data_IF_533579237430
#
_entry.id   IF_533579237430
#
_cell.length_a   1.000
_cell.length_b   1.000
_cell.length_c   1.000
_cell.angle_alpha   90.00
_cell.angle_beta   90.00
_cell.angle_gamma   90.00
#
_symmetry.space_group_name_H-M   'P 1'
#
loop_
_entity.id
_entity.type
_entity.pdbx_description
1 polymer ?
#
# COMPACT_ATOMS: atom_id res chain seq x y z
N UNK A 1 1.93 29.38 25.05
CA UNK A 1 2.24 28.19 24.91
C UNK A 1 2.11 27.80 23.44
N UNK A 2 2.31 27.89 22.83
CA UNK A 2 2.29 27.41 21.42
C UNK A 2 1.62 26.06 20.59
N UNK A 3 0.49 26.18 20.32
CA UNK A 3 0.04 25.12 19.44
C UNK A 3 0.87 25.16 18.14
N UNK A 4 1.44 24.27 18.54
CA UNK A 4 1.98 23.38 17.09
C UNK A 4 0.66 22.85 16.46
N UNK A 5 0.19 23.66 15.41
CA UNK A 5 -0.35 23.12 14.50
C UNK A 5 0.37 21.82 13.57
N UNK A 6 -0.11 20.51 14.38
CA UNK A 6 0.34 19.38 13.76
C UNK A 6 0.23 19.30 12.38
N UNK A 7 1.55 19.50 11.18
CA UNK A 7 1.03 19.41 9.99
C UNK A 7 1.04 18.34 9.51
N UNK A 8 -0.46 18.02 8.96
CA UNK A 8 -0.85 16.79 8.26
C UNK A 8 0.54 16.19 7.94
N UNK A 9 0.35 14.40 8.46
CA UNK A 9 2.03 13.67 8.00
C UNK A 9 1.31 13.85 6.16
N UNK A 10 3.16 13.98 5.25
CA UNK A 10 2.99 14.15 4.10
C UNK A 10 2.55 12.85 3.13
N UNK A 11 1.35 12.71 2.74
CA UNK A 11 0.58 11.39 1.67
C UNK A 11 1.41 11.05 0.75
N UNK A 12 1.76 9.94 0.31
CA UNK A 12 1.78 9.69 -1.18
C UNK A 12 1.03 9.87 -1.73
N UNK A 13 1.31 9.74 -3.46
CA UNK A 13 -0.06 9.73 -4.59
C UNK A 13 -0.71 7.94 -4.90
N UNK A 14 -1.87 7.78 -4.77
CA UNK A 14 -2.20 6.62 -4.90
C UNK A 14 -1.20 5.61 -6.29
N UNK A 15 -0.50 6.48 -7.21
CA UNK A 15 0.08 5.82 -7.96
C UNK A 15 1.42 5.27 -7.94
N UNK A 16 2.05 6.14 -6.59
CA UNK A 16 3.25 5.43 -5.91
C UNK A 16 2.97 4.39 -5.05
N UNK A 17 1.48 4.04 -4.61
CA UNK A 17 1.15 3.00 -3.65
C UNK A 17 1.06 1.90 -4.55
N UNK A 18 0.30 2.03 -5.68
CA UNK A 18 0.51 1.20 -6.42
C UNK A 18 1.55 0.58 -7.11
N UNK A 19 2.80 1.33 -8.10
CA UNK A 19 3.63 0.99 -8.20
C UNK A 19 4.45 0.27 -6.70
N UNK A 20 4.56 0.55 -5.27
CA UNK A 20 5.07 0.22 -4.32
C UNK A 20 4.64 -1.47 -4.20
N UNK A 21 3.04 -1.84 -4.41
CA UNK A 21 2.31 -2.92 -4.29
C UNK A 21 2.97 -3.95 -5.55
N UNK A 22 2.84 -3.43 -6.50
CA UNK A 22 3.64 -4.45 -8.13
C UNK A 22 4.96 -4.61 -6.99
N UNK A 23 5.59 -3.89 -6.92
CA UNK A 23 6.74 -4.56 -6.29
C UNK A 23 7.02 -5.39 -4.97
N UNK A 24 6.08 -5.18 -4.23
CA UNK A 24 5.50 -6.69 -2.93
C UNK A 24 5.23 -7.73 -3.86
N UNK A 25 4.51 -7.94 -4.55
CA UNK A 25 3.60 -8.84 -5.11
C UNK A 25 4.45 -9.30 -6.00
N UNK A 26 6.09 -9.01 -6.75
CA UNK A 26 6.55 -9.16 -7.61
C UNK A 26 7.80 -10.38 -6.38
N UNK A 27 8.01 -9.33 -5.35
CA UNK A 27 8.80 -10.33 -4.53
C UNK A 27 7.97 -11.16 -3.62
N UNK A 28 6.94 -11.46 -4.08
CA UNK A 28 6.17 -12.48 -3.28
C UNK A 28 5.94 -13.66 -4.47
N UNK A 29 5.89 -13.40 -5.73
CA UNK A 29 6.14 -14.31 -6.83
C UNK A 29 7.47 -14.89 -6.71
N UNK A 30 8.72 -14.30 -6.53
CA UNK A 30 10.08 -14.85 -6.03
C UNK A 30 10.31 -15.62 -5.02
N UNK A 31 9.60 -15.30 -3.92
CA UNK A 31 9.68 -15.60 -2.90
C UNK A 31 8.59 -16.90 -1.97
N UNK A 32 7.64 -16.49 -2.42
CA UNK A 32 6.35 -17.32 -1.40
C UNK A 32 5.58 -17.24 -2.41
N UNK A 33 5.31 -18.36 -3.52
CA UNK A 33 4.72 -18.63 -4.46
C UNK A 33 3.55 -17.61 -5.03
N UNK A 34 3.82 -16.47 -5.27
CA UNK A 34 2.62 -15.82 -5.52
C UNK A 34 1.85 -15.12 -4.43
N UNK A 35 2.17 -15.17 -2.90
CA UNK A 35 1.31 -14.68 -1.96
C UNK A 35 2.45 -14.41 -0.69
N UNK A 36 1.95 -12.96 -0.11
CA UNK A 36 2.45 -12.16 0.76
C UNK A 36 1.68 -12.99 2.00
N UNK A 37 0.62 -13.53 1.89
CA UNK A 37 -0.03 -14.29 2.67
C UNK A 37 0.39 -14.97 4.27
N UNK A 38 0.56 -14.77 5.30
CA UNK A 38 1.17 -15.11 6.60
C UNK A 38 2.89 -14.65 6.31
N UNK A 39 3.12 -13.68 5.53
CA UNK A 39 4.42 -12.57 5.72
C UNK A 39 3.89 -11.33 6.37
N UNK A 40 5.25 -11.33 7.39
CA UNK A 40 5.50 -10.02 7.63
C UNK A 40 6.36 -9.19 7.22
N UNK A 41 5.86 -8.02 6.69
CA UNK A 41 6.65 -6.73 6.36
C UNK A 41 6.70 -5.95 7.39
N UNK A 42 7.80 -5.30 7.84
CA UNK A 42 8.42 -4.19 8.92
C UNK A 42 8.67 -3.09 8.14
N UNK A 43 8.18 -1.79 8.49
CA UNK A 43 8.46 -0.57 7.88
C UNK A 43 9.28 0.38 8.90
N UNK A 44 10.20 0.91 8.68
CA UNK A 44 11.17 1.62 9.16
C UNK A 44 11.21 3.25 8.47
N UNK A 45 9.76 3.88 9.68
CA UNK A 45 9.59 4.69 9.25
C UNK A 45 8.58 5.50 8.29
N UNK A 46 7.55 6.71 8.63
CA UNK A 46 6.67 6.67 7.42
C UNK A 46 6.43 7.87 6.82
N UNK A 47 7.81 7.98 6.16
CA UNK A 47 7.67 8.93 4.72
C UNK A 47 6.42 8.34 3.85
N UNK A 48 6.44 9.45 3.07
CA UNK A 48 5.18 9.13 1.90
C UNK A 48 5.32 7.96 1.29
N UNK A 49 6.80 7.40 0.76
CA UNK A 49 7.03 5.95 0.57
C UNK A 49 6.79 4.73 2.26
N UNK A 50 6.91 4.69 2.86
CA UNK A 50 6.70 4.56 3.99
C UNK A 50 5.28 4.00 3.83
N UNK A 51 4.36 4.91 4.48
CA UNK A 51 3.05 5.12 3.84
C UNK A 51 2.56 4.49 2.76
N UNK A 52 3.23 4.55 1.52
CA UNK A 52 2.66 3.61 0.45
C UNK A 52 3.39 2.20 0.80
N UNK A 53 4.19 1.88 1.38
CA UNK A 53 4.48 0.54 1.96
C UNK A 53 3.18 -0.61 2.88
N UNK A 54 3.14 0.58 3.82
CA UNK A 54 1.95 0.29 4.56
C UNK A 54 1.12 -0.67 3.87
N UNK A 55 -0.01 0.32 3.06
CA UNK A 55 -1.20 0.02 2.25
C UNK A 55 -0.83 -0.89 1.17
N UNK A 56 0.41 -0.63 0.69
CA UNK A 56 1.05 -2.02 -0.44
C UNK A 56 0.65 -3.03 0.18
N UNK A 57 1.31 -3.38 1.14
CA UNK A 57 1.56 -4.81 2.13
C UNK A 57 0.55 -5.44 2.40
N UNK A 58 -0.46 -4.83 2.82
CA UNK A 58 -1.77 -5.22 3.32
C UNK A 58 -2.65 -5.22 2.13
N UNK A 59 -2.69 -4.72 1.04
CA UNK A 59 -3.75 -5.43 -0.30
C UNK A 59 -2.66 -6.38 -0.81
N UNK A 60 -1.84 -6.68 -0.82
CA UNK A 60 -0.83 -7.85 -1.14
C UNK A 60 -1.34 -8.85 -0.18
N UNK A 61 -1.40 -8.81 0.98
CA UNK A 61 -1.42 -9.73 2.05
C UNK A 61 -1.08 -10.09 3.10
N UNK A 62 0.04 -9.08 3.20
CA UNK A 62 1.42 -9.22 4.08
C UNK A 62 0.21 -8.72 5.95
N UNK A 63 1.34 -9.58 6.87
CA UNK A 63 0.89 -8.62 7.89
C UNK A 63 1.93 -7.45 7.76
N UNK A 64 1.88 -6.67 8.72
CA UNK A 64 2.57 -5.14 8.25
C UNK A 64 2.68 -4.45 9.62
N UNK A 65 3.95 -4.43 10.00
CA UNK A 65 4.88 -3.65 11.53
C UNK A 65 5.23 -2.65 11.14
N UNK A 66 4.27 -0.98 11.41
CA UNK A 66 5.12 0.12 10.71
C UNK A 66 6.01 0.77 12.30
N UNK A 67 6.71 1.23 12.10
CA UNK A 67 7.26 2.38 13.20
C UNK A 67 7.91 3.17 12.92
N UNK A 68 7.48 4.51 13.27
CA UNK A 68 7.94 5.67 13.54
C UNK A 68 8.81 6.68 14.77
N UNK A 69 9.25 7.35 14.71
CA UNK A 69 9.95 7.90 15.89
C UNK A 69 8.46 9.01 16.52
N UNK A 70 7.89 9.75 15.50
CA UNK A 70 6.51 10.57 15.80
C UNK A 70 5.60 9.59 16.19
N UNK A 71 5.16 9.87 17.78
CA UNK A 71 3.83 9.41 17.97
C UNK A 71 2.00 9.89 16.89
N UNK A 72 2.57 10.99 16.84
CA UNK A 72 1.54 11.86 15.96
C UNK A 72 1.48 10.99 14.87
N UNK A 73 2.20 10.60 13.78
CA UNK A 73 2.44 9.86 12.73
C UNK A 73 1.91 8.77 13.00
N UNK A 74 1.75 8.03 14.01
CA UNK A 74 1.33 6.82 14.15
C UNK A 74 -0.28 7.23 14.37
N UNK A 75 -0.62 8.13 15.12
CA UNK A 75 -1.91 7.94 15.37
C UNK A 75 -2.45 8.86 14.20
N UNK A 76 -1.92 9.51 13.21
CA UNK A 76 -2.91 10.04 12.00
C UNK A 76 -2.49 8.61 11.01
N UNK A 77 -1.94 7.76 10.79
CA UNK A 77 -2.13 6.32 10.43
C UNK A 77 -3.74 5.91 11.00
N UNK A 78 -3.99 5.71 11.97
CA UNK A 78 -4.98 4.88 12.93
C UNK A 78 -6.46 6.31 12.44
N UNK A 79 -6.56 7.44 12.43
CA UNK A 79 -7.04 8.05 11.88
C UNK A 79 -7.21 8.39 10.57
N UNK A 80 -6.81 7.84 9.40
CA UNK A 80 -7.05 8.10 8.17
C UNK A 80 -6.84 6.61 7.88
N UNK A 81 -7.56 5.74 8.76
CA UNK A 81 -7.75 4.23 8.44
C UNK A 81 -6.72 3.78 7.25
N UNK A 82 -5.45 3.93 7.78
CA UNK A 82 -4.78 2.95 6.78
C UNK A 82 -3.47 1.95 7.54
N UNK A 83 -4.02 2.19 9.00
CA UNK A 83 -3.34 1.19 10.26
C UNK A 83 -4.66 0.77 11.16
N UNK A 84 -4.43 -0.71 11.21
CA UNK A 84 -5.24 -0.90 11.91
C UNK A 84 -5.30 -0.97 13.11
N UNK A 85 -4.54 -1.13 14.19
CA UNK A 85 -4.18 -1.00 15.28
C UNK A 85 -2.82 -0.30 15.53
N UNK A 86 -2.46 1.21 16.91
CA UNK A 86 -1.83 1.89 17.11
C UNK A 86 -1.29 1.17 18.53
N UNK A 87 -0.07 0.96 18.54
CA UNK A 87 0.75 0.09 20.14
C UNK A 87 1.72 0.68 20.74
N UNK A 88 1.84 0.38 21.94
CA UNK A 88 2.98 1.19 22.57
C UNK A 88 4.25 0.49 22.64
N UNK A 89 4.35 -0.57 22.42
CA UNK A 89 5.59 -1.51 22.41
C UNK A 89 5.26 -2.66 21.13
N UNK A 90 6.42 -3.05 21.40
CA UNK A 90 6.65 -4.51 20.57
C UNK A 90 6.18 -6.04 20.66
N UNK A 91 5.83 -5.96 22.21
CA UNK A 91 5.30 -7.12 22.71
C UNK A 91 3.87 -6.47 22.09
N UNK A 92 3.07 -6.03 22.64
CA UNK A 92 1.93 -5.73 21.68
C UNK A 92 1.73 -6.04 20.27
N UNK A 93 2.45 -5.31 19.85
CA UNK A 93 2.51 -5.64 18.10
C UNK A 93 2.91 -7.11 17.49
N UNK A 94 3.49 -7.66 17.97
CA UNK A 94 4.08 -9.10 17.80
C UNK A 94 2.11 -10.21 18.30
N UNK A 95 1.89 -9.84 19.62
CA UNK A 95 0.75 -10.71 19.96
C UNK A 95 -0.12 -10.42 19.10
N UNK A 96 -0.39 -9.53 18.40
CA UNK A 96 -1.74 -9.21 17.19
C UNK A 96 -0.75 -9.64 15.97
N UNK A 97 0.31 -9.46 15.83
CA UNK A 97 0.64 -9.88 13.90
C UNK A 97 0.71 -11.83 14.29
N UNK A 98 1.29 -11.93 15.36
CA UNK A 98 1.23 -13.81 15.29
C UNK A 98 0.27 -14.36 14.98
N UNK A 99 -1.60 -13.87 15.01
CA UNK A 99 -2.39 -14.37 15.17
C UNK A 99 -2.54 -14.38 13.57
N UNK A 100 -2.48 -13.21 13.24
CA UNK A 100 -2.99 -12.68 11.61
C UNK A 100 -2.05 -13.31 10.38
N UNK A 101 -0.55 -13.30 10.97
CA UNK A 101 0.41 -14.05 10.24
C UNK A 101 0.00 -15.71 10.03
N UNK A 102 -0.52 -16.15 11.04
CA UNK A 102 -0.85 -17.17 11.35
C UNK A 102 -1.93 -17.83 9.99
N UNK A 103 -3.07 -16.48 10.44
CA UNK A 103 -4.09 -16.92 9.58
C UNK A 103 -4.31 -16.30 8.48
N UNK A 104 -3.25 -15.81 7.48
CA UNK A 104 -2.87 -15.50 6.05
C UNK A 104 -3.76 -14.13 6.01
N UNK A 105 -3.94 -13.66 7.12
CA UNK A 105 -4.50 -12.29 7.13
C UNK A 105 -4.22 -11.36 6.94
N UNK A 106 -4.13 -10.21 6.61
CA UNK A 106 -3.68 -9.09 6.35
C UNK A 106 -3.65 -8.11 7.40
N UNK A 107 -2.85 -8.09 8.45
CA UNK A 107 -3.15 -6.61 9.21
C UNK A 107 -2.16 -5.60 9.13
N UNK A 108 -2.22 -4.37 9.72
CA UNK A 108 -1.23 -3.65 9.96
C UNK A 108 -1.25 -2.62 11.17
N UNK A 109 -0.13 -2.77 12.05
CA UNK A 109 0.38 -2.58 13.33
C UNK A 109 1.29 -1.14 13.59
N UNK A 110 0.83 0.27 13.69
CA UNK A 110 1.93 1.07 13.90
C UNK A 110 2.05 1.06 15.30
N UNK A 111 3.71 1.89 15.40
CA UNK A 111 3.97 1.49 17.14
C UNK A 111 5.24 3.21 16.95
N UNK A 112 4.98 4.10 18.09
CA UNK A 112 5.74 4.91 17.79
C UNK A 112 7.23 4.68 18.78
N UNK A 113 8.48 4.53 18.35
CA UNK A 113 9.26 4.26 18.85
C UNK A 113 11.01 4.53 17.90
N UNK A 114 11.93 4.62 18.62
CA UNK A 114 13.11 5.01 17.84
C UNK A 114 12.95 3.74 17.12
N UNK A 115 13.74 4.41 15.95
CA UNK A 115 13.64 2.91 14.68
C UNK A 115 14.95 1.75 15.23
N UNK A 116 15.78 2.24 15.09
CA UNK A 116 17.20 1.59 15.77
C UNK A 116 16.76 0.96 17.15
N UNK A 117 16.56 1.84 18.04
CA UNK A 117 16.18 1.10 19.38
C UNK A 117 15.00 -0.39 19.12
N UNK A 118 13.81 -0.24 18.03
CA UNK A 118 12.75 -1.20 17.92
C UNK A 118 13.62 -2.29 17.00
N UNK A 119 14.82 -2.18 16.05
CA UNK A 119 15.59 -2.96 14.88
C UNK A 119 16.46 -3.44 16.10
N UNK A 120 17.01 -3.42 16.70
CA UNK A 120 17.80 -3.71 17.70
C UNK A 120 16.95 -5.31 18.74
N UNK A 121 15.63 -4.64 19.26
CA UNK A 121 14.86 -5.41 20.14
C UNK A 121 14.58 -6.52 19.02
N UNK A 122 14.53 -6.23 17.98
CA UNK A 122 13.71 -7.32 16.64
C UNK A 122 14.93 -8.02 16.98
N UNK A 123 16.46 -7.85 16.59
CA UNK A 123 17.30 -8.89 16.27
C UNK A 123 18.13 -9.60 17.50
N UNK A 124 18.03 -8.74 18.53
CA UNK A 124 18.21 -9.71 20.21
C UNK A 124 16.64 -10.56 20.27
N UNK A 125 15.74 -9.93 20.26
CA UNK A 125 14.66 -11.53 20.19
C UNK A 125 14.15 -11.85 18.97
N UNK A 126 15.45 -12.16 18.18
CA UNK A 126 15.05 -13.17 17.43
C UNK A 126 13.90 -13.13 16.09
N UNK A 127 13.26 -11.89 15.89
CA UNK A 127 12.08 -11.23 15.39
C UNK A 127 12.58 -10.88 13.85
N UNK A 128 12.32 -11.90 12.87
CA UNK A 128 12.87 -12.25 11.37
C UNK A 128 11.60 -11.57 10.91
N UNK A 129 11.75 -10.57 9.69
CA UNK A 129 10.82 -10.12 8.96
C UNK A 129 10.97 -10.78 7.67
N UNK A 130 9.98 -10.84 6.58
CA UNK A 130 9.93 -11.63 5.64
C UNK A 130 11.12 -10.55 5.08
N UNK A 131 10.06 -9.24 5.00
CA UNK A 131 10.43 -7.87 3.90
C UNK A 131 10.56 -7.05 4.69
N UNK A 132 11.28 -5.93 4.49
CA UNK A 132 11.94 -4.84 4.89
C UNK A 132 12.06 -3.70 3.96
N UNK A 133 11.35 -2.59 4.82
CA UNK A 133 11.38 -0.81 3.65
C UNK A 133 11.98 0.35 4.74
N UNK A 134 12.62 0.93 4.25
CA UNK A 134 12.25 2.25 5.06
C UNK A 134 13.84 2.93 5.18
N UNK A 135 14.09 3.10 6.44
CA UNK A 135 15.42 3.21 7.26
C UNK A 135 16.42 1.97 7.33
N UNK A 136 17.12 1.15 6.73
CA UNK A 136 17.66 0.25 6.91
C UNK A 136 19.14 0.55 7.23
N UNK A 137 19.56 1.19 8.14
CA UNK A 137 20.92 1.49 8.64
C UNK A 137 20.87 0.89 10.23
N UNK A 138 21.84 0.21 10.73
CA UNK A 138 22.50 0.01 11.82
C UNK A 138 21.72 -1.15 12.48
N UNK A 139 20.84 -1.60 13.20
CA UNK A 139 20.29 -2.98 13.25
C UNK A 139 19.04 -3.33 12.57
N UNK A 140 19.18 -2.57 12.03
CA UNK A 140 17.70 -2.90 10.34
C UNK A 140 18.67 -3.68 9.52
N UNK A 141 19.74 -3.19 9.18
CA UNK A 141 20.45 -3.67 8.04
C UNK A 141 20.74 -5.42 8.65
N UNK A 142 21.31 -5.86 9.83
CA UNK A 142 21.19 -7.24 10.65
C UNK A 142 20.61 -7.90 10.26
N UNK A 143 18.48 -7.47 9.91
CA UNK A 143 17.85 -7.64 9.81
C UNK A 143 17.36 -8.42 8.15
N UNK A 144 18.17 -7.46 7.04
CA UNK A 144 18.63 -7.85 5.73
C UNK A 144 19.44 -8.94 5.82
N UNK A 145 20.33 -9.10 6.47
CA UNK A 145 21.88 -10.09 6.27
C UNK A 145 21.65 -11.27 6.92
N UNK A 146 20.26 -11.26 7.66
CA UNK A 146 19.65 -12.25 8.21
C UNK A 146 18.78 -13.54 7.07
N UNK A 147 18.17 -12.55 5.95
CA UNK A 147 17.80 -12.67 4.68
C UNK A 147 16.68 -12.07 4.86
N UNK A 148 16.18 -10.84 5.03
CA UNK A 148 14.85 -10.16 5.05
C UNK A 148 14.76 -9.73 3.43
N UNK A 149 14.15 -10.05 2.36
CA UNK A 149 14.19 -9.18 1.40
C UNK A 149 13.87 -7.61 1.34
N UNK A 150 14.83 -6.91 0.72
CA UNK A 150 14.11 -5.17 0.92
C UNK A 150 13.47 -4.56 -0.05
N UNK A 151 12.60 -3.58 -0.03
CA UNK A 151 12.07 -3.34 -0.58
C UNK A 151 12.76 -2.25 -1.42
N UNK A 152 13.08 -2.19 -2.52
CA UNK A 152 14.49 -0.72 -2.62
C UNK A 152 13.48 -0.05 -3.33
N UNK A 153 13.66 1.53 -3.41
CA UNK A 153 13.35 2.24 -4.12
C UNK A 153 13.08 2.04 -5.59
N UNK A 154 13.91 1.24 -6.07
CA UNK A 154 14.12 1.31 -8.26
C UNK A 154 13.61 0.45 -8.37
N UNK A 155 12.37 -0.87 -8.17
CA UNK A 155 12.69 -2.10 -8.46
C UNK A 155 11.62 -1.93 -9.30
N UNK A 156 11.83 -1.28 -10.87
CA UNK A 156 10.92 -1.76 -11.82
C UNK A 156 10.01 -1.42 -12.10
N UNK A 157 9.59 -0.03 -11.94
CA UNK A 157 8.08 0.41 -11.77
C UNK A 157 7.08 -0.28 -13.15
N UNK A 158 6.19 -1.03 -13.36
CA UNK A 158 5.69 -2.11 -13.98
C UNK A 158 5.10 -1.15 -15.22
N UNK A 159 5.20 -2.32 -15.95
CA UNK A 159 5.29 -1.87 -17.62
C UNK A 159 4.29 -0.92 -17.58
N UNK A 160 3.59 -0.23 -18.51
CA UNK A 160 2.52 0.19 -19.68
C UNK A 160 2.71 1.52 -18.96
N UNK A 161 1.56 2.67 -19.59
CA UNK A 161 1.17 4.06 -19.15
C UNK A 161 1.02 4.12 -17.26
N UNK A 162 0.90 5.35 -16.91
CA UNK A 162 0.09 5.16 -15.74
C UNK A 162 -0.85 5.93 -15.81
N UNK A 163 -2.29 5.75 -15.50
CA UNK A 163 -4.00 5.66 -15.62
C UNK A 163 -4.26 6.01 -14.36
N UNK A 164 -4.73 7.21 -13.95
CA UNK A 164 -5.63 7.95 -13.10
C UNK A 164 -7.31 8.45 -13.35
N UNK A 165 -7.70 7.71 -12.15
CA UNK A 165 -8.98 8.04 -12.13
C UNK A 165 -10.06 8.55 -10.67
N UNK A 166 -10.75 9.83 -10.97
CA UNK A 166 -11.37 10.06 -9.89
C UNK A 166 -12.40 11.08 -10.78
N UNK A 167 -13.72 11.54 -9.60
CA UNK A 167 -14.36 12.34 -9.35
C UNK A 167 -14.38 13.62 -10.62
N UNK A 168 -14.61 13.87 -11.25
CA UNK A 168 -14.61 15.18 -12.19
C UNK A 168 -14.55 16.68 -10.87
N UNK A 169 -15.50 16.49 -9.79
CA UNK A 169 -16.09 17.50 -9.40
C UNK A 169 -15.48 17.44 -7.66
N UNK A 170 -14.93 17.94 -6.79
CA UNK A 170 -14.49 17.54 -5.49
C UNK A 170 -15.90 17.64 -5.05
N UNK A 171 -17.12 17.24 -4.58
CA UNK A 171 -18.31 16.95 -3.72
C UNK A 171 -17.86 16.78 -2.43
N UNK A 172 -18.51 17.40 -1.48
CA UNK A 172 -18.80 16.86 0.04
C UNK A 172 -19.37 15.62 0.15
N UNK A 173 -19.92 15.06 -0.79
CA UNK A 173 -20.12 13.89 -0.76
C UNK A 173 -19.64 13.08 -1.89
N UNK A 174 -18.47 11.93 -1.60
CA UNK A 174 -18.21 11.44 -2.74
C UNK A 174 -19.02 9.40 -2.45
N UNK A 175 -19.24 9.35 -3.49
CA UNK A 175 -19.68 8.06 -3.50
C UNK A 175 -18.88 7.11 -4.24
N UNK A 176 -18.47 6.09 -3.56
CA UNK A 176 -16.54 5.87 -3.40
C UNK A 176 -17.03 4.42 -4.27
N UNK A 177 -18.29 3.70 -4.08
CA UNK A 177 -18.72 2.84 -4.65
C UNK A 177 -18.79 2.93 -6.86
N UNK A 178 -19.39 4.51 -6.55
CA UNK A 178 -18.89 4.78 -8.05
C UNK A 178 -17.57 4.84 -8.78
N UNK A 179 -16.67 4.48 -8.17
CA UNK A 179 -14.82 4.52 -8.38
C UNK A 179 -14.82 2.94 -8.27
N UNK A 180 -15.54 2.13 -7.41
CA UNK A 180 -15.39 0.63 -7.88
C UNK A 180 -16.03 0.28 -9.03
N UNK A 181 -17.25 0.83 -9.41
CA UNK A 181 -17.69 0.31 -10.78
C UNK A 181 -16.62 0.63 -11.91
N UNK A 182 -15.85 1.68 -12.02
CA UNK A 182 -14.93 2.07 -12.98
C UNK A 182 -13.85 1.38 -12.61
N UNK A 183 -13.47 0.59 -11.47
CA UNK A 183 -12.55 0.01 -10.93
C UNK A 183 -12.23 -1.54 -11.93
N UNK A 184 -13.83 -2.06 -11.96
CA UNK A 184 -14.20 -2.80 -12.86
C UNK A 184 -14.42 -2.90 -14.19
N UNK A 185 -14.68 -1.88 -14.75
CA UNK A 185 -14.50 -1.58 -16.13
C UNK A 185 -13.04 -1.36 -16.61
N UNK A 186 -12.40 -1.08 -15.72
CA UNK A 186 -10.95 -1.13 -15.99
C UNK A 186 -10.36 -2.25 -16.13
N UNK A 187 -10.29 -3.13 -14.40
CA UNK A 187 -10.09 -4.78 -14.25
C UNK A 187 -10.50 -5.90 -15.82
N UNK A 188 -11.71 -5.47 -16.55
CA UNK A 188 -12.37 -6.43 -17.47
C UNK A 188 -11.75 -5.51 -18.75
N UNK A 189 -11.35 -4.44 -18.64
CA UNK A 189 -10.41 -3.99 -20.15
C UNK A 189 -9.07 -4.40 -20.52
N UNK A 190 -8.31 -5.08 -19.19
CA UNK A 190 -7.02 -5.77 -18.89
C UNK A 190 -6.70 -6.59 -20.42
N UNK A 191 -5.80 -6.89 -21.28
CA UNK A 191 -5.90 -8.25 -21.55
C UNK A 191 -5.33 -9.40 -20.59
N UNK A 192 -6.12 -10.30 -20.52
CA UNK A 192 -5.92 -11.86 -19.88
C UNK A 192 -4.26 -12.53 -19.89
N UNK A 193 -4.01 -12.41 -21.09
CA UNK A 193 -2.71 -12.96 -21.74
C UNK A 193 -1.19 -12.09 -21.06
N UNK A 194 -1.36 -10.95 -21.01
CA UNK A 194 -0.32 -10.42 -19.99
C UNK A 194 -0.03 -11.16 -18.53
N UNK A 195 1.38 -11.05 -18.26
CA UNK A 195 1.79 -11.84 -17.35
C UNK A 195 1.39 -10.93 -16.08
N UNK A 196 1.28 -9.68 -15.68
CA UNK A 196 0.92 -9.15 -15.25
C UNK A 196 -0.47 -8.54 -14.89
N UNK A 197 -1.67 -9.00 -15.24
CA UNK A 197 -2.56 -8.86 -15.43
C UNK A 197 -3.22 -9.60 -14.05
N UNK A 198 -2.78 -10.73 -13.30
CA UNK A 198 -3.29 -10.72 -12.04
C UNK A 198 -3.10 -10.07 -11.32
N UNK A 199 -2.12 -9.36 -11.13
CA UNK A 199 -1.11 -8.66 -9.62
C UNK A 199 -2.36 -7.24 -10.64
N UNK A 200 -2.23 -6.62 -11.83
CA UNK A 200 -3.36 -5.14 -11.66
C UNK A 200 -4.94 -5.95 -11.30
N UNK A 201 -5.50 -6.90 -11.45
CA UNK A 201 -6.87 -7.12 -11.21
C UNK A 201 -6.73 -7.24 -10.16
N UNK A 202 -5.75 -7.97 -9.25
CA UNK A 202 -6.31 -7.92 -7.20
C UNK A 202 -5.86 -6.83 -7.02
N UNK A 203 -5.07 -5.56 -7.38
CA UNK A 203 -4.74 -4.33 -7.04
C UNK A 203 -6.00 -3.53 -7.02
N UNK A 204 -7.04 -3.49 -8.27
CA UNK A 204 -8.14 -3.09 -8.14
C UNK A 204 -8.87 -3.41 -7.66
N UNK A 205 -9.29 -4.97 -6.98
CA UNK A 205 -10.08 -5.18 -6.32
C UNK A 205 -10.07 -4.79 -5.04
N UNK A 206 -8.62 -4.89 -4.63
CA UNK A 206 -8.50 -5.05 -3.06
C UNK A 206 -8.08 -3.55 -2.55
N UNK A 207 -6.90 -2.70 -3.22
CA UNK A 207 -6.93 -1.47 -2.90
C UNK A 207 -7.69 -0.48 -2.35
N UNK A 208 -9.15 -0.57 -2.77
CA UNK A 208 -10.22 0.54 -2.14
C UNK A 208 -10.46 0.21 -0.99
N UNK A 209 -10.37 -0.99 -0.46
CA UNK A 209 -10.35 -1.15 1.08
C UNK A 209 -9.38 -0.75 2.11
N UNK A 210 -8.11 -0.64 1.71
CA UNK A 210 -6.72 -0.30 2.43
C UNK A 210 -6.29 0.93 1.92
N UNK A 211 -7.02 1.88 1.08
CA UNK A 211 -6.28 3.31 0.80
C UNK A 211 -6.80 4.41 2.02
N UNK A 212 -7.59 3.68 2.74
CA UNK A 212 -8.54 4.86 4.31
C UNK A 212 -8.91 6.40 3.18
N UNK A 213 -9.05 7.11 4.20
CA UNK A 213 -10.15 7.84 3.54
C UNK A 213 -9.64 9.35 2.94
N UNK A 214 -7.91 9.58 2.73
CA UNK A 214 -7.05 10.66 2.58
C UNK A 214 -6.82 10.23 0.87
N UNK A 215 -6.43 8.95 1.43
CA UNK A 215 -6.29 8.26 -0.36
C UNK A 215 -7.49 7.37 -1.26
N UNK A 216 -8.70 7.11 -0.60
CA UNK A 216 -9.94 6.65 -1.65
C UNK A 216 -9.82 7.77 -2.90
N UNK A 217 -10.01 8.51 -2.58
CA UNK A 217 -10.59 9.56 -3.72
C UNK A 217 -9.66 9.06 -5.13
N UNK A 218 -8.95 8.95 -5.07
CA UNK A 218 -8.45 8.93 -6.40
C UNK A 218 -7.93 7.15 -7.08
N UNK A 219 -7.70 6.86 -7.60
CA UNK A 219 -7.55 4.96 -8.53
C UNK A 219 -6.01 5.53 -9.29
N UNK A 220 -5.51 4.66 -9.14
CA UNK A 220 -4.31 4.50 -10.30
C UNK A 220 -4.17 2.71 -11.18
N UNK A 221 -3.49 2.57 -12.09
CA UNK A 221 -3.07 1.50 -12.24
C UNK A 221 -2.29 1.93 -13.47
N UNK A 222 -1.41 0.81 -14.11
CA UNK A 222 -0.31 0.70 -15.05
C UNK A 222 -1.50 0.07 -16.41
N UNK A 223 -1.43 0.75 -17.11
CA UNK A 223 -1.99 -0.18 -18.77
C UNK A 223 -1.83 0.25 -19.81
N UNK A 224 -1.61 -0.75 -20.84
CA UNK A 224 -0.97 -0.56 -22.14
C UNK A 224 -2.09 0.07 -22.44
N UNK A 225 -1.54 1.17 -24.22
CA UNK A 225 -2.53 1.89 -24.46
C UNK A 225 -3.85 1.33 -25.21
N UNK A 226 -3.52 0.32 -25.82
CA UNK A 226 -5.10 -0.51 -26.27
C UNK A 226 -5.91 -0.88 -24.92
N UNK A 227 -5.04 -1.56 -23.88
CA UNK A 227 -6.09 -1.74 -22.77
C UNK A 227 -7.10 -0.32 -22.46
N UNK A 228 -6.53 0.25 -22.11
CA UNK A 228 -6.53 2.14 -21.95
C UNK A 228 -7.85 2.82 -22.94
N UNK A 229 -7.57 2.03 -24.65
CA UNK A 229 -8.50 2.39 -25.22
C UNK A 229 -10.02 1.39 -24.66
N UNK A 230 -9.83 0.28 -24.44
CA UNK A 230 -10.60 -0.58 -24.27
C UNK A 230 -11.34 -0.07 -23.07
N UNK A 231 -11.11 0.82 -22.18
CA UNK A 231 -10.93 0.71 -20.89
C UNK A 231 -12.11 2.25 -21.11
N UNK A 232 -11.45 3.23 -21.93
CA UNK A 232 -12.24 4.34 -22.20
C UNK A 232 -13.59 4.33 -23.14
N UNK A 233 -13.35 3.57 -23.91
CA UNK A 233 -14.33 2.85 -24.47
C UNK A 233 -15.68 2.18 -23.70
N UNK A 234 -15.23 1.60 -22.95
CA UNK A 234 -16.22 1.02 -21.95
C UNK A 234 -16.91 2.09 -21.01
N UNK A 235 -16.10 2.80 -20.63
CA UNK A 235 -17.06 3.85 -19.96
C UNK A 235 -17.55 4.56 -20.50
N UNK A 236 -17.47 5.20 -21.67
CA UNK A 236 -18.27 5.71 -22.81
C UNK A 236 -19.81 5.41 -22.75
N UNK A 237 -19.95 3.40 -22.36
CA UNK A 237 -21.11 3.41 -22.93
C UNK A 237 -21.97 3.39 -21.83
N UNK A 238 -21.45 3.93 -20.38
CA UNK A 238 -22.12 4.89 -19.53
C UNK A 238 -21.74 6.14 -19.64
N UNK A 239 -23.10 6.83 -20.54
CA UNK A 239 -22.87 8.43 -20.23
C UNK A 239 -22.99 8.94 -18.93
N UNK A 240 -23.66 8.21 -17.85
CA UNK A 240 -24.26 9.39 -16.80
C UNK A 240 -22.72 9.14 -15.97
N UNK A 241 -22.00 7.94 -15.81
CA UNK A 241 -20.62 7.57 -15.32
C UNK A 241 -19.61 8.31 -16.07
N UNK A 242 -19.35 8.67 -17.11
CA UNK A 242 -18.67 8.96 -17.84
C UNK A 242 -18.23 10.79 -17.93
N UNK A 243 -19.47 11.27 -17.21
CA UNK A 243 -19.89 12.35 -17.28
C UNK A 243 -19.39 12.77 -15.91
N UNK A 244 -19.41 11.72 -14.70
CA UNK A 244 -18.57 12.51 -13.25
C UNK A 244 -17.61 11.92 -13.25
N UNK A 245 -16.65 10.97 -13.86
CA UNK A 245 -15.33 10.71 -13.69
C UNK A 245 -14.67 11.06 -14.95
N UNK A 246 -13.68 11.56 -14.53
CA UNK A 246 -12.49 11.87 -15.12
C UNK A 246 -11.16 10.74 -15.37
N UNK A 247 -10.97 10.50 -16.36
CA UNK A 247 -9.89 9.56 -16.33
C UNK A 247 -8.44 10.20 -17.43
N UNK A 248 -7.31 10.13 -17.02
CA UNK A 248 -6.27 11.01 -17.33
C UNK A 248 -4.96 9.79 -17.37
N UNK A 249 -4.14 9.87 -18.29
CA UNK A 249 -2.98 8.69 -18.78
C UNK A 249 -2.07 10.15 -18.07
N UNK A 250 -1.25 9.63 -17.53
CA UNK A 250 0.56 10.00 -17.08
C UNK A 250 1.34 9.61 -18.27
N UNK A 251 2.44 10.62 -18.38
CA UNK A 251 3.75 10.33 -18.94
C UNK A 251 4.53 9.91 -18.53
#
# INVERSE_FOLDING_TARGET
>A
MNLACALDIPLPAVSEVYDVCAAVMRLSQMHWSGSAGGRLLAVFGLEPRGIATVVAGCVAGAAVLAIDADREHAKQMLRFGICDFVVNDLDEALRILKNEVRKKQPVSVCMAADLEACAQQMVERGLQPDLLAGALDGAAAVLQERGAAVLGADQDAPAGQRVLWRFRSAGTFMPLHILTQVDHLAADALDPRMAETPMRRLWLERAPRYLGRKLAAERSVRIYPEEFARFQAALAEDAALAARIEVRAEA
#
